data_IF_264255946805
#
_entry.id   IF_264255946805
#
_cell.length_a   1.000
_cell.length_b   1.000
_cell.length_c   1.000
_cell.angle_alpha   90.00
_cell.angle_beta   90.00
_cell.angle_gamma   90.00
#
_symmetry.space_group_name_H-M   'P 1'
#
loop_
_entity.id
_entity.type
_entity.pdbx_description
1 polymer ?
#
# COMPACT_ATOMS: atom_id res chain seq x y z
N UNK A 1 -3.69 6.59 -25.10
CA UNK A 1 -3.68 5.12 -25.09
C UNK A 1 -1.94 4.53 -24.46
N UNK A 2 -1.32 5.34 -25.51
CA UNK A 2 0.45 5.04 -25.37
C UNK A 2 0.52 5.77 -23.82
N UNK A 3 0.40 7.03 -23.91
CA UNK A 3 1.12 7.77 -22.76
C UNK A 3 0.69 7.19 -21.22
N UNK A 4 1.89 6.38 -20.78
CA UNK A 4 2.31 5.67 -18.89
C UNK A 4 1.69 6.95 -18.24
N UNK A 5 1.73 7.71 -17.90
CA UNK A 5 1.33 8.86 -17.45
C UNK A 5 -0.66 9.67 -17.08
N UNK A 6 -0.68 8.52 -18.13
CA UNK A 6 -2.91 8.32 -18.29
C UNK A 6 -3.18 7.19 -17.94
N UNK A 7 -4.32 7.44 -17.29
CA UNK A 7 -5.13 6.01 -16.95
C UNK A 7 -6.10 5.96 -17.77
N UNK A 8 -6.88 5.04 -17.91
CA UNK A 8 -7.87 4.46 -18.55
C UNK A 8 -9.02 4.28 -17.88
N UNK A 9 -10.38 5.42 -17.16
CA UNK A 9 -10.97 5.39 -16.46
C UNK A 9 -12.16 4.48 -16.45
N UNK A 10 -12.72 3.83 -15.45
CA UNK A 10 -13.07 2.58 -15.49
C UNK A 10 -14.49 2.73 -15.95
N UNK A 11 -15.09 3.95 -15.78
CA UNK A 11 -16.39 4.48 -16.33
C UNK A 11 -16.18 3.99 -17.81
N UNK A 12 -15.21 4.41 -18.56
CA UNK A 12 -14.93 4.19 -20.13
C UNK A 12 -14.79 2.75 -20.80
N UNK A 13 -13.99 2.37 -19.73
CA UNK A 13 -13.56 1.02 -20.18
C UNK A 13 -13.66 0.21 -18.84
N UNK A 14 -14.64 -0.93 -18.75
CA UNK A 14 -15.07 -1.62 -17.18
C UNK A 14 -13.90 -2.15 -16.89
N UNK A 15 -13.37 -3.04 -15.90
CA UNK A 15 -12.48 -3.73 -15.62
C UNK A 15 -13.11 -5.51 -16.04
N UNK A 16 -13.00 -5.85 -16.53
CA UNK A 16 -12.85 -7.83 -16.59
C UNK A 16 -12.27 -8.43 -15.95
N UNK A 17 -12.70 -9.15 -14.48
CA UNK A 17 -11.60 -10.00 -14.01
C UNK A 17 -11.37 -11.29 -15.17
N UNK A 18 -10.41 -11.82 -15.32
CA UNK A 18 -10.28 -13.00 -16.14
C UNK A 18 -9.09 -14.14 -15.20
N UNK A 19 -9.29 -13.94 -13.68
CA UNK A 19 -8.90 -15.20 -12.79
C UNK A 19 -8.42 -14.28 -11.29
N UNK A 20 -7.68 -15.12 -10.61
CA UNK A 20 -7.51 -15.32 -9.51
C UNK A 20 -5.83 -15.71 -8.78
N UNK A 21 -5.14 -14.99 -8.37
CA UNK A 21 -3.96 -15.26 -7.82
C UNK A 21 -3.79 -15.23 -6.35
N UNK A 22 -3.14 -16.36 -5.56
CA UNK A 22 -3.45 -16.79 -3.80
C UNK A 22 -1.95 -16.82 -4.05
N UNK A 23 -1.69 -16.05 -3.15
CA UNK A 23 -0.27 -16.02 -2.41
C UNK A 23 -0.60 -17.30 -0.77
N UNK A 24 0.11 -18.25 -1.31
CA UNK A 24 -0.03 -19.14 -0.03
C UNK A 24 1.25 -20.19 1.01
N UNK A 25 2.43 -19.33 0.50
CA UNK A 25 3.87 -19.92 0.99
C UNK A 25 4.57 -19.10 0.93
N UNK A 26 5.05 -18.82 2.16
CA UNK A 26 6.64 -18.02 2.02
C UNK A 26 7.78 -18.85 1.66
N UNK A 27 8.91 -17.47 0.93
CA UNK A 27 10.32 -18.48 0.73
C UNK A 27 11.21 -19.37 1.68
N UNK A 28 11.40 -20.43 1.75
CA UNK A 28 12.56 -20.99 2.79
C UNK A 28 13.81 -20.04 3.07
N UNK A 29 14.53 -20.01 2.09
CA UNK A 29 15.06 -18.84 1.83
C UNK A 29 15.28 -17.43 1.15
N UNK A 30 15.50 -16.18 1.80
CA UNK A 30 15.17 -14.96 1.18
C UNK A 30 15.99 -14.20 0.31
N UNK A 31 17.12 -14.77 0.59
CA UNK A 31 18.11 -14.25 -0.19
C UNK A 31 18.30 -15.08 -1.64
N UNK A 32 18.52 -16.45 -1.50
CA UNK A 32 17.94 -17.64 -2.69
C UNK A 32 16.64 -17.34 -3.45
N UNK A 33 15.81 -17.43 -3.00
CA UNK A 33 14.08 -16.72 -3.68
C UNK A 33 13.40 -15.50 -3.96
N UNK A 34 13.58 -14.64 -2.58
CA UNK A 34 13.35 -12.71 -2.76
C UNK A 34 13.88 -11.92 -3.57
N UNK A 35 15.57 -12.46 -3.44
CA UNK A 35 16.73 -11.38 -3.96
C UNK A 35 17.06 -11.96 -5.13
N UNK A 36 17.25 -13.12 -5.17
CA UNK A 36 17.60 -13.41 -6.59
C UNK A 36 17.12 -13.81 -7.47
N UNK A 37 15.48 -13.04 -7.49
CA UNK A 37 14.73 -13.75 -8.57
C UNK A 37 14.62 -12.33 -9.16
N UNK A 38 14.36 -12.39 -11.12
CA UNK A 38 14.41 -11.38 -12.16
C UNK A 38 13.46 -11.41 -12.15
N UNK A 39 12.71 -10.40 -12.71
CA UNK A 39 11.28 -9.85 -13.29
C UNK A 39 11.97 -9.34 -14.63
N UNK A 40 11.16 -9.29 -15.80
CA UNK A 40 11.54 -8.26 -16.94
C UNK A 40 10.16 -8.51 -17.57
N UNK A 41 10.01 -7.02 -18.34
CA UNK A 41 9.20 -6.98 -19.34
C UNK A 41 8.73 -7.42 -20.32
N UNK A 42 10.28 -8.07 -21.25
CA UNK A 42 10.40 -8.48 -21.81
C UNK A 42 9.76 -10.10 -21.93
N UNK A 43 9.48 -10.76 -20.74
CA UNK A 43 9.39 -12.07 -20.72
C UNK A 43 7.36 -11.71 -20.97
N UNK A 44 7.03 -11.83 -21.80
CA UNK A 44 5.93 -12.23 -22.77
C UNK A 44 5.92 -13.88 -23.09
N UNK A 45 4.61 -14.11 -22.87
CA UNK A 45 4.42 -15.73 -24.03
C UNK A 45 3.59 -15.08 -25.19
N UNK A 46 3.57 -16.51 -26.12
CA UNK A 46 2.90 -16.06 -27.36
C UNK A 46 1.14 -15.90 -26.53
N UNK A 47 0.76 -15.17 -27.65
CA UNK A 47 -0.70 -14.14 -27.30
C UNK A 47 -0.86 -12.74 -26.69
N UNK A 48 0.63 -12.69 -25.97
CA UNK A 48 0.94 -11.33 -25.82
C UNK A 48 1.72 -10.73 -26.18
N UNK A 49 1.82 -9.37 -26.51
CA UNK A 49 3.05 -8.40 -27.18
C UNK A 49 2.98 -7.06 -26.89
N UNK A 50 4.10 -6.22 -27.28
CA UNK A 50 4.28 -4.77 -26.91
C UNK A 50 3.34 -3.91 -27.65
N UNK A 51 3.23 -2.18 -26.62
CA UNK A 51 2.77 -1.38 -27.77
C UNK A 51 3.96 -0.37 -28.37
N UNK A 52 3.91 0.66 -28.67
CA UNK A 52 4.91 1.95 -28.83
C UNK A 52 4.57 2.60 -27.35
N UNK A 53 4.26 2.04 -26.48
CA UNK A 53 4.30 3.41 -25.25
C UNK A 53 6.04 3.13 -25.31
N UNK A 54 6.52 4.60 -24.93
CA UNK A 54 8.09 4.76 -25.06
C UNK A 54 8.63 4.66 -24.02
N UNK A 55 7.67 4.84 -22.53
CA UNK A 55 8.25 4.17 -21.44
C UNK A 55 8.86 2.41 -21.15
N UNK A 56 7.60 1.96 -21.70
CA UNK A 56 7.61 0.06 -21.81
C UNK A 56 9.21 -0.25 -23.13
N UNK A 57 9.37 0.61 -23.69
CA UNK A 57 10.41 0.63 -25.10
C UNK A 57 11.55 0.60 -24.50
N UNK A 58 12.24 1.09 -22.93
CA UNK A 58 13.15 1.75 -22.74
C UNK A 58 13.57 0.26 -21.75
N UNK A 59 11.86 -0.01 -20.41
CA UNK A 59 11.88 -0.67 -19.90
C UNK A 59 12.13 -2.38 -20.56
N UNK A 60 11.81 -2.81 -21.94
CA UNK A 60 12.12 -3.71 -22.47
C UNK A 60 13.39 -4.25 -22.49
N UNK A 61 14.79 -3.10 -22.27
CA UNK A 61 16.50 -3.34 -22.39
C UNK A 61 16.40 -3.16 -21.45
N UNK A 62 16.09 -2.61 -20.04
CA UNK A 62 16.62 -2.52 -19.04
C UNK A 62 16.73 -3.68 -18.36
N UNK A 63 15.64 -4.11 -18.12
CA UNK A 63 15.66 -4.87 -16.90
C UNK A 63 16.73 -6.20 -17.45
N UNK A 64 17.01 -6.86 -18.24
CA UNK A 64 18.06 -7.70 -18.53
C UNK A 64 19.72 -7.32 -18.65
N UNK A 65 19.61 -6.22 -18.92
CA UNK A 65 20.47 -5.48 -18.91
C UNK A 65 21.02 -5.46 -16.89
N UNK A 66 20.52 -4.85 -16.42
CA UNK A 66 20.52 -4.86 -15.19
C UNK A 66 20.80 -6.24 -14.30
N UNK A 67 20.51 -7.21 -14.76
CA UNK A 67 20.84 -8.77 -14.33
C UNK A 67 22.31 -9.45 -14.24
N UNK A 68 23.17 -8.66 -15.71
CA UNK A 68 24.37 -9.22 -16.02
C UNK A 68 25.69 -8.71 -14.69
N UNK A 69 25.23 -7.33 -14.15
CA UNK A 69 25.81 -7.07 -12.70
C UNK A 69 25.13 -7.12 -11.64
N UNK A 70 23.82 -7.38 -11.33
CA UNK A 70 23.44 -8.12 -10.18
C UNK A 70 23.56 -9.06 -9.75
N UNK A 71 23.00 -10.16 -10.78
CA UNK A 71 22.96 -11.54 -10.38
C UNK A 71 24.57 -11.75 -11.08
N UNK A 72 25.34 -11.34 -11.51
CA UNK A 72 26.77 -11.78 -11.68
C UNK A 72 26.85 -12.39 -13.29
N UNK A 73 26.19 -12.07 -14.42
CA UNK A 73 26.11 -12.50 -15.69
C UNK A 73 25.56 -13.06 -16.31
N UNK A 74 24.97 -13.28 -17.67
CA UNK A 74 23.73 -14.12 -18.19
C UNK A 74 23.05 -15.13 -18.04
N UNK A 75 24.03 -16.34 -17.16
CA UNK A 75 23.21 -17.04 -16.85
C UNK A 75 21.76 -17.04 -16.04
N UNK A 76 21.64 -16.16 -15.35
CA UNK A 76 20.85 -15.55 -14.19
C UNK A 76 19.86 -16.58 -14.20
N UNK A 77 18.86 -17.03 -15.35
CA UNK A 77 18.07 -17.63 -15.92
C UNK A 77 17.90 -19.43 -15.10
N UNK A 78 19.36 -19.45 -15.20
CA UNK A 78 19.56 -20.94 -14.33
C UNK A 78 19.70 -20.68 -12.64
N UNK A 79 19.59 -19.56 -11.92
CA UNK A 79 18.89 -19.82 -10.83
C UNK A 79 17.71 -20.06 -10.50
N UNK A 80 17.76 -21.02 -9.60
CA UNK A 80 16.69 -22.16 -9.31
C UNK A 80 14.68 -21.19 -9.15
N UNK A 81 14.72 -20.13 -8.86
CA UNK A 81 13.95 -19.35 -8.76
C UNK A 81 13.24 -18.65 -9.96
N UNK A 82 14.08 -18.62 -11.11
CA UNK A 82 14.59 -17.63 -12.23
C UNK A 82 14.01 -18.61 -13.54
N UNK A 83 14.41 -20.18 -13.25
CA UNK A 83 14.21 -21.56 -14.10
C UNK A 83 12.94 -21.40 -14.53
N UNK A 84 12.67 -21.63 -15.82
CA UNK A 84 11.54 -22.21 -16.55
C UNK A 84 11.07 -23.52 -15.78
N UNK A 85 9.69 -23.67 -15.69
CA UNK A 85 9.52 -25.30 -15.33
C UNK A 85 9.21 -26.09 -16.49
N UNK A 86 9.09 -25.38 -17.95
CA UNK A 86 9.46 -26.25 -18.93
C UNK A 86 11.11 -26.09 -19.35
N UNK A 87 11.20 -27.38 -19.84
CA UNK A 87 12.98 -27.29 -20.42
C UNK A 87 13.12 -26.66 -21.84
N UNK A 88 13.76 -26.03 -21.73
CA UNK A 88 14.38 -25.01 -22.84
C UNK A 88 15.34 -25.20 -23.36
N UNK A 89 15.66 -25.28 -24.55
CA UNK A 89 16.64 -25.75 -25.47
C UNK A 89 17.39 -24.56 -26.64
N UNK A 90 18.36 -23.52 -26.77
CA UNK A 90 18.48 -23.38 -27.51
C UNK A 90 20.33 -23.12 -27.73
N UNK A 91 20.64 -22.51 -28.96
CA UNK A 91 22.37 -22.46 -29.10
C UNK A 91 23.22 -21.64 -28.63
N UNK A 92 22.54 -20.37 -27.19
CA UNK A 92 23.49 -19.95 -26.18
C UNK A 92 24.30 -20.88 -25.26
N UNK A 93 25.75 -20.35 -24.74
CA UNK A 93 26.52 -21.33 -24.67
C UNK A 93 27.58 -20.32 -23.34
N UNK A 94 28.12 -20.99 -22.75
CA UNK A 94 29.23 -20.14 -21.99
C UNK A 94 28.55 -18.70 -20.54
N UNK A 95 29.59 -18.12 -20.62
CA UNK A 95 28.98 -16.89 -19.32
C UNK A 95 29.55 -17.76 -17.69
N UNK A 96 29.19 -16.61 -16.93
CA UNK A 96 30.01 -16.76 -15.75
C UNK A 96 28.47 -17.78 -15.23
N UNK A 97 28.85 -18.79 -14.04
CA UNK A 97 28.27 -19.63 -13.08
C UNK A 97 27.05 -20.36 -14.03
N UNK A 98 27.91 -20.70 -15.57
CA UNK A 98 27.09 -21.30 -15.97
C UNK A 98 27.10 -23.59 -15.47
N UNK A 99 25.15 -23.68 -15.22
CA UNK A 99 25.24 -24.78 -15.02
C UNK A 99 24.54 -25.73 -15.60
N UNK A 100 23.85 -25.29 -16.56
CA UNK A 100 23.81 -26.23 -17.88
C UNK A 100 24.74 -26.74 -18.57
N UNK A 101 25.17 -28.56 -18.57
CA UNK A 101 26.14 -28.76 -19.36
C UNK A 101 25.10 -29.66 -20.97
N UNK A 102 25.51 -28.35 -21.66
CA UNK A 102 24.93 -28.80 -23.17
C UNK A 102 25.73 -29.84 -23.79
N UNK A 103 24.78 -31.09 -24.36
CA UNK A 103 25.62 -32.04 -24.86
C UNK A 103 25.69 -32.01 -26.33
N UNK A 104 26.48 -32.55 -27.28
CA UNK A 104 26.51 -32.23 -28.61
C UNK A 104 27.81 -31.61 -29.12
N UNK A 105 27.79 -31.49 -30.35
CA UNK A 105 29.00 -30.57 -31.41
C UNK A 105 28.30 -29.31 -31.50
N UNK A 106 27.55 -28.98 -31.52
CA UNK A 106 26.78 -27.70 -32.42
C UNK A 106 26.47 -26.89 -31.20
N UNK A 107 26.29 -25.82 -31.77
CA UNK A 107 26.32 -24.55 -30.80
C UNK A 107 25.73 -23.41 -31.34
N UNK A 108 24.98 -23.64 -32.98
CA UNK A 108 24.93 -22.49 -34.08
C UNK A 108 23.61 -23.20 -34.62
N UNK A 109 22.74 -22.56 -35.52
CA UNK A 109 22.08 -22.43 -36.37
C UNK A 109 22.18 -21.99 -37.79
N UNK A 110 22.00 -22.28 -39.14
CA UNK A 110 21.33 -24.11 -39.15
C UNK A 110 22.89 -24.49 -39.20
N UNK A 111 22.42 -26.00 -39.17
CA UNK A 111 23.52 -26.87 -38.72
C UNK A 111 22.64 -28.33 -39.44
N UNK A 112 23.91 -29.10 -39.95
CA UNK A 112 23.94 -30.31 -40.38
C UNK A 112 23.95 -31.64 -38.86
N UNK A 113 25.20 -31.65 -38.20
CA UNK A 113 25.76 -32.05 -37.84
C UNK A 113 25.11 -32.50 -36.35
N UNK A 114 23.87 -31.98 -36.12
CA UNK A 114 23.22 -32.02 -34.67
C UNK A 114 21.64 -32.43 -35.45
N UNK A 115 21.36 -33.05 -37.14
CA UNK A 115 20.26 -32.66 -37.68
C UNK A 115 19.47 -31.38 -37.71
N UNK A 116 19.60 -30.26 -37.99
CA UNK A 116 19.06 -29.16 -37.38
C UNK A 116 18.62 -28.63 -36.32
N UNK A 117 18.64 -29.70 -35.02
CA UNK A 117 18.09 -29.54 -33.66
C UNK A 117 19.14 -28.62 -33.04
N UNK A 118 18.57 -27.60 -31.86
CA UNK A 118 17.06 -27.36 -31.74
C UNK A 118 16.45 -26.37 -32.74
N UNK A 119 15.43 -26.74 -33.11
CA UNK A 119 14.34 -26.42 -34.29
C UNK A 119 13.73 -25.13 -33.96
N UNK A 120 13.57 -24.18 -34.85
CA UNK A 120 12.25 -23.42 -34.83
C UNK A 120 10.72 -23.91 -34.65
N UNK A 121 9.86 -23.56 -33.88
CA UNK A 121 8.98 -23.79 -33.33
C UNK A 121 7.81 -23.44 -34.72
N UNK A 122 8.35 -22.95 -35.43
CA UNK A 122 7.41 -21.90 -36.97
C UNK A 122 6.54 -21.24 -36.39
N UNK A 123 5.84 -20.23 -37.56
CA UNK A 123 4.96 -19.27 -37.19
C UNK A 123 3.35 -19.90 -36.40
N UNK A 124 3.17 -20.92 -36.29
CA UNK A 124 2.33 -21.48 -35.55
C UNK A 124 2.02 -21.97 -34.05
N UNK A 125 3.46 -22.04 -33.56
CA UNK A 125 3.85 -22.43 -32.50
C UNK A 125 4.90 -21.34 -31.72
N UNK A 126 5.81 -20.90 -32.08
CA UNK A 126 6.80 -19.52 -31.43
C UNK A 126 6.03 -18.38 -31.51
N UNK A 127 6.86 -17.86 -30.50
CA UNK A 127 6.55 -16.21 -30.98
C UNK A 127 6.08 -15.46 -32.14
N UNK A 128 5.65 -14.51 -32.39
CA UNK A 128 5.37 -13.57 -33.73
C UNK A 128 4.87 -12.16 -33.19
N UNK A 129 5.55 -11.37 -33.72
CA UNK A 129 5.10 -10.06 -33.33
C UNK A 129 3.41 -9.45 -33.92
N UNK A 130 2.86 -8.62 -33.95
CA UNK A 130 1.94 -8.26 -34.20
C UNK A 130 2.38 -7.64 -35.46
N UNK A 131 1.93 -7.33 -37.07
CA UNK A 131 2.50 -6.85 -37.94
C UNK A 131 2.10 -4.99 -37.76
N UNK A 132 2.47 -4.84 -36.99
CA UNK A 132 1.84 -3.31 -36.57
C UNK A 132 2.56 -2.19 -37.72
N UNK A 133 1.04 -1.56 -38.43
CA UNK A 133 1.64 -1.12 -39.53
C UNK A 133 2.47 0.79 -39.39
N UNK A 134 3.40 0.89 -39.58
CA UNK A 134 4.08 2.39 -39.89
C UNK A 134 3.14 2.97 -40.58
N UNK A 135 3.09 4.25 -39.89
CA UNK A 135 2.96 5.29 -40.79
C UNK A 135 3.47 5.71 -42.13
N UNK A 136 3.17 6.27 -43.21
CA UNK A 136 4.15 6.37 -44.51
C UNK A 136 4.83 7.29 -44.41
N UNK A 137 4.68 8.31 -43.42
CA UNK A 137 5.45 9.74 -42.97
C UNK A 137 6.30 9.41 -41.80
N UNK A 138 6.51 8.18 -41.19
CA UNK A 138 7.00 8.33 -40.00
C UNK A 138 8.59 8.61 -40.61
N UNK A 139 9.01 9.73 -39.14
CA UNK A 139 10.46 9.69 -39.61
C UNK A 139 11.84 9.33 -38.05
N UNK A 140 12.80 8.94 -38.07
CA UNK A 140 13.03 9.04 -36.89
C UNK A 140 13.63 10.14 -36.37
N UNK A 141 12.64 10.59 -34.99
CA UNK A 141 12.73 11.90 -34.24
C UNK A 141 13.35 11.27 -32.69
N UNK A 142 13.87 12.23 -32.21
CA UNK A 142 13.49 12.31 -30.58
C UNK A 142 13.04 13.75 -30.57
N UNK A 143 11.87 13.10 -30.39
CA UNK A 143 10.31 14.25 -30.42
C UNK A 143 9.49 13.92 -28.72
N UNK A 144 8.80 15.35 -28.74
CA UNK A 144 7.41 14.86 -27.91
C UNK A 144 5.85 14.72 -28.11
N UNK A 145 5.38 13.70 -28.25
CA UNK A 145 4.46 13.73 -29.03
C UNK A 145 3.35 14.59 -28.61
N UNK A 146 2.56 15.25 -29.57
CA UNK A 146 1.48 16.38 -28.95
C UNK A 146 0.52 16.25 -27.54
N UNK A 147 -0.02 14.89 -27.99
CA UNK A 147 -0.89 14.64 -27.05
C UNK A 147 -0.35 13.78 -25.58
N UNK A 148 1.00 13.93 -25.12
CA UNK A 148 1.48 13.69 -23.92
C UNK A 148 1.20 15.25 -23.54
N UNK A 149 1.45 16.27 -23.85
CA UNK A 149 1.63 17.24 -23.16
C UNK A 149 0.24 18.01 -22.31
N UNK A 150 -0.70 16.99 -22.44
CA UNK A 150 -1.91 17.23 -21.05
C UNK A 150 -1.24 16.54 -20.23
N UNK A 151 -0.48 17.30 -18.89
CA UNK A 151 -0.77 17.10 -17.63
C UNK A 151 -0.89 17.27 -16.21
N UNK A 152 -2.68 17.77 -16.62
CA UNK A 152 -3.27 18.36 -15.30
C UNK A 152 -4.36 17.70 -15.28
N UNK A 153 -4.89 17.30 -16.91
CA UNK A 153 -6.84 16.70 -16.40
C UNK A 153 -6.75 15.54 -15.77
N UNK A 154 -6.07 14.74 -16.22
CA UNK A 154 -5.84 13.24 -14.90
C UNK A 154 -5.43 13.61 -13.32
N UNK A 155 -4.52 14.14 -13.63
CA UNK A 155 -4.48 15.26 -11.70
C UNK A 155 -5.67 15.84 -11.78
N UNK A 156 -6.16 16.45 -12.21
CA UNK A 156 -7.58 16.80 -11.30
C UNK A 156 -8.70 15.88 -11.03
N UNK A 157 -8.59 15.34 -12.41
CA UNK A 157 -10.04 14.09 -12.18
C UNK A 157 -9.49 12.90 -10.97
N UNK A 158 -8.37 12.55 -10.81
CA UNK A 158 -7.71 12.05 -9.57
C UNK A 158 -8.31 12.96 -8.04
N UNK A 159 -7.68 13.89 -8.35
CA UNK A 159 -7.95 15.11 -6.97
C UNK A 159 -9.40 14.74 -6.93
N UNK A 160 -10.68 15.38 -7.62
CA UNK A 160 -11.76 15.69 -7.27
C UNK A 160 -12.82 14.10 -6.80
N UNK A 161 -11.85 13.25 -7.57
CA UNK A 161 -12.57 11.71 -7.68
C UNK A 161 -12.64 11.61 -5.65
N UNK A 162 -11.68 11.71 -4.81
CA UNK A 162 -11.23 11.79 -3.70
C UNK A 162 -12.22 11.88 -2.41
N UNK A 163 -12.57 11.09 -1.76
CA UNK A 163 -13.89 11.45 -0.67
C UNK A 163 -13.05 13.21 0.32
N UNK A 164 -13.33 13.61 1.00
CA UNK A 164 -13.27 14.84 1.25
C UNK A 164 -12.21 14.90 3.02
N UNK A 165 -11.82 13.22 3.04
CA UNK A 165 -10.66 13.04 4.12
C UNK A 165 -9.00 12.62 3.08
N UNK A 166 -9.40 11.71 1.73
CA UNK A 166 -8.23 11.33 1.21
C UNK A 166 -7.87 12.69 0.69
N UNK A 167 -8.79 14.40 -0.04
CA UNK A 167 -8.12 15.31 -0.48
C UNK A 167 -7.10 16.18 0.53
N UNK A 168 -7.69 16.09 1.98
CA UNK A 168 -7.14 16.59 2.90
C UNK A 168 -5.59 15.60 3.45
N UNK A 169 -5.67 14.26 3.12
CA UNK A 169 -4.82 13.85 3.43
C UNK A 169 -4.00 13.94 2.44
N UNK A 170 -4.13 14.30 1.31
CA UNK A 170 -3.40 14.65 0.19
C UNK A 170 -2.68 16.17 0.19
N UNK A 171 -3.22 17.24 0.66
CA UNK A 171 -3.19 18.18 1.41
C UNK A 171 -1.72 18.54 2.10
N UNK A 172 -2.10 17.50 3.11
CA UNK A 172 -1.05 17.25 4.06
C UNK A 172 0.18 16.57 3.80
N UNK A 173 0.30 15.82 2.86
CA UNK A 173 1.07 15.06 2.72
C UNK A 173 1.85 16.14 1.08
N UNK A 174 1.26 17.10 0.75
CA UNK A 174 1.67 17.94 -0.41
C UNK A 174 2.89 19.16 0.81
N UNK A 175 1.56 19.30 2.12
CA UNK A 175 2.67 20.30 2.88
C UNK A 175 3.64 19.67 3.80
N UNK A 176 3.89 18.33 4.00
CA UNK A 176 4.73 17.66 4.70
C UNK A 176 5.54 17.88 4.03
N UNK A 177 5.44 17.04 2.45
CA UNK A 177 6.80 17.14 1.63
C UNK A 177 7.58 18.32 1.27
N UNK A 178 6.66 19.29 1.25
CA UNK A 178 7.20 20.59 0.79
C UNK A 178 7.40 21.19 2.06
N UNK A 179 7.43 21.11 2.94
CA UNK A 179 8.27 21.84 4.75
C UNK A 179 9.39 21.07 4.58
N UNK A 180 9.73 19.98 4.44
CA UNK A 180 11.48 19.20 4.21
C UNK A 180 12.28 19.87 2.94
N UNK A 181 11.70 20.85 1.47
CA UNK A 181 12.03 21.38 1.02
C UNK A 181 12.70 22.90 1.71
N UNK A 182 13.83 23.05 1.40
CA UNK A 182 14.44 24.36 2.25
C UNK A 182 14.99 25.33 1.02
N UNK A 183 14.39 25.33 -0.48
CA UNK A 183 14.74 26.18 -1.46
C UNK A 183 13.15 26.78 -1.07
N UNK A 184 12.80 28.42 -1.11
CA UNK A 184 11.43 28.82 -1.21
C UNK A 184 11.14 28.95 -2.67
N UNK A 185 11.77 29.15 -3.76
CA UNK A 185 11.63 29.13 -4.99
C UNK A 185 11.18 28.13 -5.12
N UNK A 186 11.47 26.76 -4.95
CA UNK A 186 10.98 25.50 -5.35
C UNK A 186 9.45 25.08 -4.83
N UNK A 187 9.21 25.66 -3.48
CA UNK A 187 8.00 25.46 -3.04
C UNK A 187 6.85 26.42 -3.65
N UNK A 188 6.88 27.64 -3.97
CA UNK A 188 6.21 28.26 -5.07
C UNK A 188 6.34 27.79 -6.37
N UNK A 189 7.51 27.03 -6.79
CA UNK A 189 6.68 26.58 -8.16
C UNK A 189 6.38 25.42 -8.00
N UNK A 190 6.30 24.78 -7.12
CA UNK A 190 4.96 23.73 -7.04
C UNK A 190 3.98 24.05 -6.72
N UNK A 191 3.61 24.70 -5.62
CA UNK A 191 2.36 25.53 -5.42
C UNK A 191 1.21 25.95 -6.70
N UNK A 192 2.25 26.62 -7.31
CA UNK A 192 1.71 27.21 -8.51
C UNK A 192 1.29 26.25 -10.05
N UNK A 193 2.24 24.98 -9.68
CA UNK A 193 1.90 24.26 -10.77
C UNK A 193 0.28 22.94 -9.88
N UNK A 194 -0.22 23.26 -9.06
CA UNK A 194 -1.12 22.65 -8.02
C UNK A 194 -2.06 23.45 -8.60
N UNK A 195 -2.25 24.62 -8.77
CA UNK A 195 -3.45 25.68 -9.55
C UNK A 195 -3.79 25.20 -10.71
N UNK A 196 -3.37 24.43 -11.22
CA UNK A 196 -3.87 23.90 -12.77
C UNK A 196 -4.69 22.46 -12.35
N UNK A 197 -4.27 21.96 -11.42
CA UNK A 197 -5.23 20.33 -10.59
C UNK A 197 -6.46 21.16 -10.06
N UNK A 198 -6.08 21.97 -8.88
CA UNK A 198 -6.87 22.82 -8.23
C UNK A 198 -7.05 23.83 -7.66
N UNK A 199 -7.66 25.26 -7.45
CA UNK A 199 -6.91 25.94 -6.66
C UNK A 199 -7.45 26.03 -5.14
N UNK A 200 -8.41 25.45 -4.82
CA UNK A 200 -8.35 25.07 -3.44
C UNK A 200 -7.29 24.19 -2.43
N UNK A 201 -6.98 23.30 -3.38
CA UNK A 201 -5.60 22.31 -3.31
C UNK A 201 -4.52 23.40 -2.84
N UNK A 202 -4.26 23.61 -4.20
CA UNK A 202 -2.96 24.86 -4.07
C UNK A 202 -3.52 26.03 -2.97
N UNK A 203 -4.24 26.60 -2.40
CA UNK A 203 -4.69 27.52 -1.49
C UNK A 203 -4.22 26.65 -0.14
N UNK A 204 -4.91 25.38 0.08
CA UNK A 204 -4.45 24.92 1.13
C UNK A 204 -2.61 24.25 1.32
N UNK A 205 -2.49 23.98 0.82
CA UNK A 205 -0.97 23.72 1.08
C UNK A 205 -0.25 25.44 1.01
N UNK A 206 -0.32 26.13 0.40
CA UNK A 206 0.08 27.49 0.08
C UNK A 206 0.23 27.92 1.63
N UNK A 207 -1.38 27.98 2.46
CA UNK A 207 -1.54 28.37 3.76
C UNK A 207 -0.94 27.14 4.79
N UNK A 208 -0.96 26.33 4.72
CA UNK A 208 0.03 25.19 5.29
C UNK A 208 1.61 25.31 5.23
N UNK A 209 1.73 25.89 4.78
CA UNK A 209 3.61 26.67 4.27
C UNK A 209 3.67 27.82 4.86
N UNK A 210 2.80 28.69 5.27
CA UNK A 210 2.43 29.63 6.15
C UNK A 210 3.12 30.69 4.38
N UNK A 211 2.51 30.39 3.42
CA UNK A 211 2.83 31.39 2.31
C UNK A 211 1.74 32.80 2.34
N UNK A 212 2.33 33.89 1.83
CA UNK A 212 1.49 35.44 1.96
C UNK A 212 0.28 35.52 1.20
N UNK A 213 0.86 35.18 0.06
CA UNK A 213 0.27 35.09 -1.39
C UNK A 213 0.38 33.73 -2.18
N UNK A 214 -0.61 33.29 -2.89
CA UNK A 214 -1.16 32.00 -3.45
C UNK A 214 -0.18 32.78 -5.24
N UNK A 215 1.17 31.74 -5.30
CA UNK A 215 1.68 31.96 -6.41
C UNK A 215 1.06 31.99 -7.97
N UNK A 216 1.64 32.85 -8.69
CA UNK A 216 0.95 32.95 -9.97
C UNK A 216 1.02 31.31 -10.30
N UNK A 217 0.36 30.51 -11.04
CA UNK A 217 0.18 29.47 -12.04
C UNK A 217 1.26 29.70 -12.82
N UNK A 218 1.94 28.55 -12.86
CA UNK A 218 3.10 27.97 -14.11
C UNK A 218 2.58 27.89 -15.46
N UNK A 219 3.35 28.23 -16.38
CA UNK A 219 2.61 28.46 -17.98
C UNK A 219 2.72 27.01 -17.83
N UNK A 220 1.68 27.05 -18.83
CA UNK A 220 1.24 25.49 -19.62
C UNK A 220 2.04 25.27 -21.17
N UNK A 221 2.05 24.06 -21.17
CA UNK A 221 2.50 23.57 -22.91
C UNK A 221 1.96 23.77 -23.65
N UNK A 222 0.09 23.48 -23.67
CA UNK A 222 -0.73 23.87 -23.73
C UNK A 222 -1.27 25.08 -23.96
N UNK A 223 -2.16 25.40 -24.87
CA UNK A 223 -2.77 27.16 -24.99
C UNK A 223 -4.03 26.53 -24.25
N UNK A 224 -4.86 25.38 -24.75
CA UNK A 224 -5.99 25.43 -24.22
C UNK A 224 -6.11 23.99 -23.32
N UNK A 225 -6.61 23.56 -22.11
CA UNK A 225 -6.97 22.29 -21.92
C UNK A 225 -7.84 21.78 -23.09
N UNK A 226 -7.30 20.23 -22.59
CA UNK A 226 -8.40 19.36 -23.48
C UNK A 226 -9.86 18.89 -22.61
N UNK A 227 -10.46 19.21 -23.19
CA UNK A 227 -11.50 18.63 -22.21
C UNK A 227 -11.89 17.32 -22.35
N UNK A 228 -12.10 17.13 -20.66
CA UNK A 228 -11.72 15.20 -20.00
C UNK A 228 -13.17 14.66 -20.53
N UNK A 229 -12.84 13.36 -20.36
CA UNK A 229 -13.80 12.40 -20.81
C UNK A 229 -14.50 12.23 -19.31
N UNK A 230 -13.80 12.21 -18.11
CA UNK A 230 -14.59 12.14 -17.34
C UNK A 230 -13.77 12.80 -16.39
N UNK A 231 -14.95 13.40 -15.43
CA UNK A 231 -14.34 14.55 -14.56
C UNK A 231 -14.17 13.98 -13.04
N UNK A 232 -14.96 13.08 -12.44
CA UNK A 232 -15.07 11.87 -11.45
C UNK A 232 -15.20 10.75 -11.81
N UNK A 233 -14.15 9.99 -10.76
CA UNK A 233 -14.29 8.43 -10.64
C UNK A 233 -14.50 7.82 -9.48
N UNK A 234 -15.48 7.29 -8.93
CA UNK A 234 -15.72 6.53 -7.57
C UNK A 234 -14.43 5.63 -7.27
N UNK A 235 -14.40 5.03 -8.98
CA UNK A 235 -13.05 4.08 -8.69
C UNK A 235 -11.42 4.30 -8.22
N UNK A 236 -11.63 5.55 -8.24
CA UNK A 236 -10.26 6.32 -7.87
C UNK A 236 -10.00 6.08 -6.67
N UNK A 237 -10.92 6.82 -5.66
CA UNK A 237 -10.97 6.36 -4.01
C UNK A 237 -10.46 5.54 -3.54
N UNK A 238 -10.22 5.01 -2.39
CA UNK A 238 -9.73 3.73 -1.69
C UNK A 238 -11.09 3.58 -0.75
N UNK A 239 -11.61 4.94 -0.25
CA UNK A 239 -12.88 4.05 0.50
C UNK A 239 -14.15 4.16 -0.80
N UNK A 240 -13.61 3.57 -1.67
CA UNK A 240 -14.79 3.58 -2.55
C UNK A 240 -14.58 1.56 -2.92
N UNK A 241 -13.86 1.07 -2.35
CA UNK A 241 -13.22 -0.13 -2.14
C UNK A 241 -12.74 -0.58 -0.81
N UNK A 242 -14.07 -0.54 -0.36
CA UNK A 242 -13.25 -1.36 1.84
C UNK A 242 -12.92 -2.67 1.89
N UNK A 243 -12.84 -3.28 0.20
CA UNK A 243 -12.81 -4.93 0.41
C UNK A 243 -13.30 -5.20 1.07
N UNK A 244 -13.34 -6.71 1.25
CA UNK A 244 -14.48 -7.62 1.48
C UNK A 244 -15.26 -7.47 2.63
N UNK A 245 -14.89 -6.37 3.74
CA UNK A 245 -15.10 -5.66 4.80
C UNK A 245 -14.67 -6.99 5.96
N UNK A 246 -14.09 -7.68 5.73
CA UNK A 246 -13.42 -8.70 7.01
C UNK A 246 -12.30 -7.92 7.75
N UNK A 247 -12.20 -8.48 9.16
CA UNK A 247 -11.26 -8.88 10.17
C UNK A 247 -10.26 -9.26 9.83
N UNK A 248 -9.95 -10.05 9.08
CA UNK A 248 -9.22 -10.95 8.90
C UNK A 248 -8.03 -10.90 8.95
N UNK A 249 -7.02 -11.32 9.61
CA UNK A 249 -5.17 -11.01 9.75
C UNK A 249 -4.97 -9.68 10.39
N UNK A 250 -6.27 -8.58 10.83
CA UNK A 250 -6.34 -7.18 11.29
C UNK A 250 -5.76 -7.91 12.95
N UNK A 251 -4.87 -6.76 13.12
CA UNK A 251 -4.17 -7.11 14.34
C UNK A 251 -4.55 -5.94 16.00
N UNK A 252 -5.08 -6.08 16.88
CA UNK A 252 -5.75 -6.02 17.97
C UNK A 252 -4.66 -5.82 19.32
N UNK A 253 -4.46 -4.98 19.53
CA UNK A 253 -3.96 -4.77 20.88
C UNK A 253 -4.48 -4.93 22.03
N UNK A 254 -4.42 -6.05 22.75
CA UNK A 254 -5.65 -6.11 24.39
C UNK A 254 -4.32 -5.69 25.39
N UNK A 255 -4.69 -4.46 25.79
CA UNK A 255 -3.78 -4.33 26.99
C UNK A 255 -3.99 -4.90 28.61
N UNK A 256 -3.24 -5.20 29.07
CA UNK A 256 -3.16 -6.13 30.02
C UNK A 256 -2.24 -5.74 31.11
N UNK A 257 -2.54 -5.47 32.41
CA UNK A 257 -1.64 -5.39 33.77
C UNK A 257 -2.37 -6.66 35.24
N UNK A 258 -1.65 -6.42 36.11
CA UNK A 258 -2.26 -7.43 37.29
C UNK A 258 -3.73 -6.69 37.77
N UNK A 259 -4.22 -7.27 37.93
CA UNK A 259 -5.77 -6.74 38.20
C UNK A 259 -6.81 -6.59 37.35
N UNK A 260 -6.77 -7.02 35.97
CA UNK A 260 -7.02 -6.63 34.91
C UNK A 260 -8.44 -7.60 34.94
N UNK A 261 -9.55 -6.70 34.45
CA UNK A 261 -10.59 -8.36 34.04
C UNK A 261 -10.51 -9.11 33.39
N UNK A 262 -10.14 -10.52 33.57
CA UNK A 262 -9.61 -11.22 32.20
C UNK A 262 -10.78 -11.64 31.64
N UNK A 263 -12.13 -12.03 32.53
CA UNK A 263 -13.35 -12.17 31.57
C UNK A 263 -13.67 -11.60 30.08
N UNK A 264 -13.71 -10.19 30.23
CA UNK A 264 -13.92 -9.11 29.22
C UNK A 264 -12.96 -9.84 28.26
N UNK A 265 -11.90 -9.56 28.44
CA UNK A 265 -10.55 -9.74 27.24
C UNK A 265 -10.99 -10.61 26.71
N UNK A 266 -10.63 -11.90 27.55
CA UNK A 266 -10.79 -13.04 26.98
C UNK A 266 -12.28 -13.32 26.14
N UNK A 267 -13.17 -13.16 26.54
CA UNK A 267 -14.20 -12.87 25.93
C UNK A 267 -14.09 -12.13 24.20
N UNK A 268 -13.92 -10.63 24.06
CA UNK A 268 -13.59 -9.98 22.84
C UNK A 268 -12.59 -10.97 22.56
N UNK A 269 -11.31 -11.59 23.25
CA UNK A 269 -10.42 -12.29 22.11
C UNK A 269 -10.98 -13.23 21.57
N UNK A 270 -11.89 -14.24 21.95
CA UNK A 270 -12.04 -15.06 21.49
C UNK A 270 -13.07 -15.11 20.28
N UNK A 271 -13.77 -13.78 20.03
CA UNK A 271 -15.06 -12.99 19.38
C UNK A 271 -13.69 -13.05 17.91
N UNK A 272 -12.65 -11.92 17.86
CA UNK A 272 -11.58 -11.78 17.39
C UNK A 272 -10.85 -12.68 16.51
N UNK A 273 -10.85 -13.91 17.22
CA UNK A 273 -9.69 -15.02 16.92
C UNK A 273 -11.16 -16.06 15.63
N UNK A 274 -12.35 -16.05 16.42
CA UNK A 274 -13.28 -16.51 15.58
C UNK A 274 -13.76 -15.92 14.03
N UNK A 275 -13.27 -14.47 14.20
CA UNK A 275 -13.75 -13.62 13.11
C UNK A 275 -12.15 -13.46 11.65
N UNK A 276 -10.89 -14.42 12.45
CA UNK A 276 -9.96 -14.61 12.01
C UNK A 276 -9.02 -13.46 12.26
N UNK A 277 -9.43 -12.38 13.02
CA UNK A 277 -8.20 -10.99 13.75
C UNK A 277 -7.51 -12.04 14.27
N UNK A 278 -6.16 -11.70 14.75
CA UNK A 278 -4.93 -11.33 15.52
C UNK A 278 -4.98 -10.80 16.87
N UNK A 279 -5.48 -11.03 17.86
CA UNK A 279 -5.88 -10.50 19.00
C UNK A 279 -4.31 -10.86 19.53
N UNK A 280 -3.43 -9.59 20.12
CA UNK A 280 -2.01 -10.08 21.22
C UNK A 280 -2.37 -9.37 22.51
N UNK A 281 -1.74 -10.01 23.59
CA UNK A 281 -2.02 -9.38 24.87
C UNK A 281 -0.63 -8.31 25.16
N UNK A 282 -0.77 -6.95 25.34
CA UNK A 282 0.25 -6.26 25.07
C UNK A 282 0.41 -5.65 26.69
N UNK A 283 1.39 -6.26 27.19
CA UNK A 283 2.16 -5.45 29.03
C UNK A 283 3.04 -4.78 28.38
N UNK A 284 3.18 -3.86 30.04
CA UNK A 284 4.19 -3.10 30.04
C UNK A 284 5.65 -4.27 30.06
N UNK A 285 5.98 -5.33 30.90
CA UNK A 285 6.60 -6.05 30.62
C UNK A 285 5.87 -7.56 30.00
N UNK A 286 7.26 -8.44 29.78
CA UNK A 286 6.76 -10.05 29.61
C UNK A 286 6.60 -10.59 30.64
N UNK A 287 6.36 -11.90 30.48
CA UNK A 287 6.07 -12.77 31.50
C UNK A 287 4.64 -12.80 32.20
N UNK A 288 4.15 -12.97 33.19
CA UNK A 288 2.57 -13.35 33.45
C UNK A 288 1.99 -12.12 34.31
N UNK A 289 0.83 -11.91 34.28
CA UNK A 289 -0.11 -10.89 34.96
C UNK A 289 -1.32 -11.57 35.51
N UNK A 290 -1.11 -11.39 36.79
CA UNK A 290 -2.22 -12.03 37.24
C UNK A 290 -3.59 -11.17 37.35
N UNK A 291 -4.93 -11.68 36.69
CA UNK A 291 -6.38 -10.81 36.08
C UNK A 291 -7.23 -11.70 37.33
N UNK A 292 -8.35 -11.06 37.43
CA UNK A 292 -9.73 -11.30 38.23
C UNK A 292 -10.22 -12.93 38.06
N UNK A 293 -9.82 -13.70 36.76
CA UNK A 293 -10.39 -14.80 36.84
C UNK A 293 -9.36 -15.66 36.33
N UNK A 294 -7.82 -15.52 36.39
CA UNK A 294 -6.60 -16.48 36.33
C UNK A 294 -5.62 -15.39 35.47
N UNK A 295 -4.52 -16.97 35.50
CA UNK A 295 -3.47 -15.86 35.40
C UNK A 295 -3.25 -15.36 33.34
N UNK A 296 -3.00 -14.80 33.06
CA UNK A 296 -2.08 -14.38 31.17
C UNK A 296 -0.92 -14.23 31.51
N UNK A 297 -0.42 -14.99 30.19
CA UNK A 297 1.35 -14.51 29.70
C UNK A 297 0.84 -13.28 28.76
N UNK A 298 1.67 -12.49 28.74
CA UNK A 298 1.90 -11.28 27.81
C UNK A 298 2.79 -11.60 26.66
N UNK A 299 2.02 -11.66 25.32
CA UNK A 299 2.56 -11.96 24.42
C UNK A 299 3.76 -11.10 23.91
N UNK A 300 3.61 -9.65 24.05
CA UNK A 300 4.43 -8.71 23.95
C UNK A 300 3.95 -7.51 24.86
N UNK A 301 5.65 -6.58 24.28
CA UNK A 301 5.34 -5.35 25.16
C UNK A 301 5.17 -4.31 24.34
N UNK A 302 4.32 -3.20 24.93
CA UNK A 302 4.55 -2.20 24.17
C UNK A 302 5.78 -1.30 23.53
N UNK A 303 6.55 -1.22 24.22
CA UNK A 303 8.32 -1.09 23.46
C UNK A 303 8.10 -1.99 22.66
N UNK A 304 8.21 -3.56 22.61
CA UNK A 304 8.99 -4.00 21.60
C UNK A 304 7.43 -4.01 20.31
N UNK A 305 6.26 -3.74 20.76
CA UNK A 305 5.56 -3.41 19.53
C UNK A 305 4.59 -2.00 19.77
N UNK A 306 5.02 -1.36 19.41
CA UNK A 306 4.07 0.05 19.38
C UNK A 306 3.00 0.15 18.86
N UNK A 307 2.07 1.30 19.06
CA UNK A 307 0.32 1.32 18.78
C UNK A 307 0.58 1.15 17.16
N UNK A 308 1.52 2.14 16.12
CA UNK A 308 1.17 1.74 14.94
C UNK A 308 1.32 0.38 14.05
N UNK A 309 2.24 -0.51 15.22
CA UNK A 309 1.50 -2.35 14.48
C UNK A 309 0.39 -2.71 14.70
N UNK A 310 -0.65 -2.04 15.43
CA UNK A 310 -1.90 -2.66 15.63
C UNK A 310 -2.81 -2.28 14.83
N UNK A 311 -3.90 -2.34 14.34
CA UNK A 311 -4.86 -1.96 13.88
C UNK A 311 -6.02 -1.39 14.52
N UNK A 312 -6.57 -1.80 15.90
CA UNK A 312 -7.10 -1.46 16.80
C UNK A 312 -6.20 -1.65 18.53
N UNK A 313 -7.05 -1.32 19.63
CA UNK A 313 -6.69 -1.80 20.89
C UNK A 313 -7.99 -1.38 21.72
N UNK A 314 -8.24 -2.58 23.16
CA UNK A 314 -9.12 -2.92 23.77
C UNK A 314 -7.99 -2.68 24.83
N UNK A 315 -9.11 -1.82 26.17
CA UNK A 315 -8.70 -1.02 27.18
C UNK A 315 -9.31 -1.80 28.19
N UNK A 316 -8.83 -2.84 29.16
CA UNK A 316 -9.37 -3.40 30.38
C UNK A 316 -10.11 -2.32 31.20
N UNK A 317 -11.07 -3.28 31.85
CA UNK A 317 -11.84 -2.88 33.06
C UNK A 317 -10.47 -3.31 34.11
N UNK A 318 -11.05 -3.05 35.56
CA UNK A 318 -9.99 -3.89 36.39
C UNK A 318 -9.20 -2.58 37.14
N UNK A 319 -9.53 -2.08 38.57
CA UNK A 319 -8.94 -0.35 39.09
C UNK A 319 -7.51 -0.46 38.96
N UNK A 320 -7.10 -1.81 39.76
CA UNK A 320 -5.79 -1.69 39.88
C UNK A 320 -4.88 -2.18 38.60
N UNK A 321 -5.42 -2.77 37.35
CA UNK A 321 -4.52 -2.42 36.25
C UNK A 321 -5.04 -1.14 35.76
N UNK A 322 -5.71 -0.57 35.55
CA UNK A 322 -5.79 0.66 34.82
C UNK A 322 -4.92 1.39 35.77
N UNK A 323 -5.18 1.79 37.02
CA UNK A 323 -3.87 2.56 38.08
C UNK A 323 -2.56 2.05 37.05
N UNK A 324 -2.49 1.17 37.33
CA UNK A 324 -1.01 0.88 36.82
C UNK A 324 -0.49 1.32 35.38
N UNK A 325 -1.38 1.05 34.49
CA UNK A 325 -1.54 1.49 33.04
C UNK A 325 -1.71 2.69 33.00
N UNK A 326 -1.83 3.77 33.76
CA UNK A 326 -1.76 5.13 34.39
C UNK A 326 -0.85 5.86 34.76
N UNK A 327 -0.16 5.55 35.51
CA UNK A 327 1.30 5.75 35.91
C UNK A 327 2.39 5.06 34.82
N UNK A 328 2.17 4.24 33.73
CA UNK A 328 3.05 3.96 32.44
C UNK A 328 2.88 5.38 31.45
N UNK A 329 4.22 6.22 31.25
CA UNK A 329 3.62 7.47 30.31
C UNK A 329 3.59 6.73 28.57
N UNK A 330 4.24 4.97 28.39
CA UNK A 330 4.25 4.20 27.19
C UNK A 330 2.92 3.67 26.98
N UNK A 331 2.41 3.62 27.95
CA UNK A 331 0.56 3.09 28.24
C UNK A 331 -0.23 4.25 27.76
N UNK A 332 0.01 5.73 27.94
CA UNK A 332 -0.67 6.72 27.88
C UNK A 332 -0.24 7.40 26.18
N UNK A 333 0.83 7.28 25.84
CA UNK A 333 1.19 7.44 24.86
C UNK A 333 0.53 6.18 23.93
N UNK A 334 0.60 5.14 23.89
CA UNK A 334 0.04 4.00 23.23
C UNK A 334 -1.49 4.53 22.80
N UNK A 335 -2.20 4.57 23.86
CA UNK A 335 -3.54 4.77 23.48
C UNK A 335 -3.98 6.42 22.77
N UNK A 336 -3.00 7.27 23.16
CA UNK A 336 -3.37 8.69 22.73
C UNK A 336 -2.95 8.30 20.81
N UNK A 337 -1.94 7.72 20.83
CA UNK A 337 -1.46 7.10 19.24
C UNK A 337 -2.34 6.53 18.61
N UNK A 338 -3.26 5.52 19.52
CA UNK A 338 -4.44 4.54 18.84
C UNK A 338 -5.61 5.98 18.16
N UNK A 339 -6.09 6.46 19.20
CA UNK A 339 -7.20 7.47 19.20
C UNK A 339 -6.58 8.63 17.87
N UNK A 340 -5.57 9.14 17.95
CA UNK A 340 -5.03 9.96 17.09
C UNK A 340 -4.76 9.66 15.29
N UNK A 341 -4.37 8.48 15.50
CA UNK A 341 -4.29 7.42 14.20
C UNK A 341 -5.54 6.91 13.70
N UNK A 342 -6.67 7.69 13.91
CA UNK A 342 -8.41 7.19 13.85
C UNK A 342 -8.23 5.34 13.44
N UNK A 343 -7.92 5.20 15.05
CA UNK A 343 -8.38 3.41 15.30
C UNK A 343 -8.94 3.23 16.11
N UNK A 344 -9.68 2.13 15.87
CA UNK A 344 -10.57 1.59 16.95
C UNK A 344 -10.44 1.38 18.41
N UNK A 345 -11.06 1.91 19.27
CA UNK A 345 -10.66 1.87 20.92
C UNK A 345 -11.80 1.01 21.19
N UNK A 346 -12.31 0.32 22.19
CA UNK A 346 -13.17 -0.37 22.96
C UNK A 346 -12.54 -0.45 24.17
N UNK A 347 -13.46 0.36 25.52
CA UNK A 347 -12.98 0.29 26.40
C UNK A 347 -13.76 0.49 27.42
N UNK A 348 -13.30 -1.04 28.67
CA UNK A 348 -14.10 -1.55 29.23
C UNK A 348 -14.00 -0.51 31.10
N UNK A 349 -15.25 -0.12 31.25
CA UNK A 349 -15.47 -0.07 32.82
C UNK A 349 -14.33 1.04 33.10
N UNK A 350 -13.81 0.44 34.39
CA UNK A 350 -12.13 1.36 34.88
C UNK A 350 -11.35 2.06 33.74
N UNK A 351 -11.40 1.43 32.70
CA UNK A 351 -10.40 2.05 31.78
C UNK A 351 -10.92 3.67 31.02
N UNK A 352 -11.61 3.71 30.74
CA UNK A 352 -12.06 5.38 30.87
C UNK A 352 -11.26 6.59 31.33
N UNK A 353 -10.82 6.05 32.48
CA UNK A 353 -9.98 6.53 33.57
C UNK A 353 -8.23 6.96 33.21
N UNK A 354 -8.44 5.95 31.86
CA UNK A 354 -7.00 5.64 31.23
C UNK A 354 -7.28 6.77 30.02
N UNK A 355 -8.33 6.82 29.46
CA UNK A 355 -8.21 7.69 28.42
C UNK A 355 -8.18 9.50 28.60
N UNK A 356 -9.07 9.53 30.10
CA UNK A 356 -9.08 11.02 30.73
C UNK A 356 -7.58 11.38 31.03
N UNK A 357 -6.79 10.28 31.39
CA UNK A 357 -5.84 10.48 31.99
C UNK A 357 -4.87 10.94 30.79
N UNK A 358 -4.54 9.80 29.48
CA UNK A 358 -4.04 10.18 28.52
C UNK A 358 -5.07 11.66 27.56
N UNK A 359 -5.95 12.12 28.04
CA UNK A 359 -6.42 13.54 27.42
C UNK A 359 -6.90 13.40 26.35
N UNK A 360 -7.82 12.01 26.29
CA UNK A 360 -8.96 11.31 25.02
C UNK A 360 -10.09 11.63 25.32
N UNK A 361 -10.75 12.48 24.48
CA UNK A 361 -12.12 13.14 24.70
C UNK A 361 -13.18 12.09 24.11
N UNK A 362 -13.92 11.88 24.93
CA UNK A 362 -14.91 10.86 24.95
C UNK A 362 -15.98 11.40 23.49
N UNK A 363 -15.88 12.65 23.42
CA UNK A 363 -17.13 13.18 22.31
C UNK A 363 -16.05 13.61 20.96
N UNK A 364 -16.24 14.05 20.03
CA UNK A 364 -16.00 14.48 18.81
C UNK A 364 -15.88 16.04 18.67
N UNK A 365 -15.30 16.32 18.15
CA UNK A 365 -14.67 18.08 18.41
C UNK A 365 -16.17 18.93 18.18
N UNK A 366 -17.22 18.64 17.45
CA UNK A 366 -18.52 19.18 17.37
C UNK A 366 -19.30 18.21 18.67
N UNK A 367 -19.48 17.81 19.19
CA UNK A 367 -20.38 17.39 19.93
C UNK A 367 -20.79 15.88 20.28
N UNK A 368 -20.84 15.30 18.66
CA UNK A 368 -21.16 14.17 18.18
C UNK A 368 -20.23 12.89 18.85
N UNK A 369 -21.05 11.73 19.17
CA UNK A 369 -20.78 10.70 19.59
C UNK A 369 -19.35 9.85 18.50
N UNK A 370 -18.55 9.62 19.14
CA UNK A 370 -17.31 8.89 18.59
C UNK A 370 -17.67 7.62 18.18
N UNK A 371 -18.00 7.33 16.69
CA UNK A 371 -18.15 6.15 16.38
C UNK A 371 -17.15 4.66 16.51
N UNK A 372 -16.14 5.28 16.32
CA UNK A 372 -15.13 4.19 16.42
C UNK A 372 -14.60 3.88 18.40
N UNK A 373 -15.16 4.74 19.17
CA UNK A 373 -14.96 4.83 20.52
C UNK A 373 -15.82 4.14 21.72
N UNK A 374 -15.33 2.46 21.44
CA UNK A 374 -16.91 1.98 21.83
C UNK A 374 -16.97 1.77 23.59
N UNK A 375 -17.51 2.39 24.37
CA UNK A 375 -17.16 2.26 25.73
C UNK A 375 -18.04 1.13 26.27
N UNK A 376 -18.04 -0.05 27.22
CA UNK A 376 -18.48 -1.21 27.71
C UNK A 376 -18.77 -1.55 28.55
N UNK A 377 -19.52 -1.60 29.72
CA UNK A 377 -19.74 -1.90 31.29
C UNK A 377 -18.80 -3.83 30.93
N UNK A 378 -19.07 -3.79 32.86
CA UNK A 378 -19.03 -5.10 32.98
C UNK A 378 -19.72 -6.35 32.60
N UNK A 379 -19.74 -7.14 32.13
CA UNK A 379 -20.55 -8.02 31.29
C UNK A 379 -21.40 -7.69 30.24
N UNK A 380 -20.70 -6.80 29.49
CA UNK A 380 -21.12 -6.00 28.02
C UNK A 380 -20.70 -6.94 27.31
N UNK A 381 -19.46 -7.56 27.13
CA UNK A 381 -18.05 -8.12 26.51
C UNK A 381 -18.92 -8.75 25.07
N UNK A 382 -20.02 -9.47 25.06
CA UNK A 382 -20.30 -10.18 23.91
C UNK A 382 -20.96 -9.11 22.72
N UNK A 383 -22.27 -7.85 23.10
CA UNK A 383 -22.50 -6.98 22.15
C UNK A 383 -21.18 -5.89 21.93
N UNK A 384 -20.22 -6.22 23.10
CA UNK A 384 -19.01 -4.83 22.82
C UNK A 384 -18.42 -5.61 21.38
N UNK A 385 -18.44 -6.31 21.77
CA UNK A 385 -17.09 -7.51 20.85
C UNK A 385 -17.40 -7.28 19.13
N UNK A 386 -19.55 -7.26 19.11
CA UNK A 386 -19.61 -7.41 18.09
C UNK A 386 -19.76 -6.07 17.59
N UNK A 387 -20.11 -4.81 18.06
CA UNK A 387 -20.18 -3.28 17.70
C UNK A 387 -18.71 -2.86 17.21
N UNK A 388 -17.12 -3.74 18.15
CA UNK A 388 -15.86 -3.05 17.93
C UNK A 388 -15.59 -3.97 16.57
N UNK A 389 -16.14 -4.97 16.61
CA UNK A 389 -15.64 -5.81 15.16
C UNK A 389 -16.63 -5.33 13.58
N UNK A 390 -17.25 -4.26 14.27
CA UNK A 390 -17.65 -3.51 13.23
C UNK A 390 -16.86 -2.16 12.42
N UNK A 391 -16.71 -1.61 13.53
CA UNK A 391 -15.34 -0.71 14.10
C UNK A 391 -14.38 -0.75 13.08
N UNK A 392 -13.51 -2.24 13.65
CA UNK A 392 -12.54 -2.88 12.81
C UNK A 392 -13.02 -2.83 11.45
N UNK A 393 -13.53 -3.50 11.00
CA UNK A 393 -14.12 -3.56 9.35
C UNK A 393 -14.10 -2.56 8.88
N UNK A 394 -14.44 -1.10 9.78
CA UNK A 394 -14.43 0.17 9.39
C UNK A 394 -13.27 0.91 8.76
N UNK A 395 -11.86 0.06 8.83
CA UNK A 395 -10.61 0.54 9.22
C UNK A 395 -10.30 1.57 9.60
N UNK A 396 -10.71 2.73 9.54
CA UNK A 396 -10.71 3.88 10.70
C UNK A 396 -11.77 5.30 10.55
N UNK A 397 -11.88 5.72 11.42
CA UNK A 397 -12.80 7.07 12.12
C UNK A 397 -12.15 8.44 12.27
N UNK A 398 -12.29 8.47 10.86
CA UNK A 398 -11.49 9.89 10.45
C UNK A 398 -12.09 11.22 11.07
N UNK A 399 -13.22 11.18 11.53
CA UNK A 399 -14.01 12.17 12.05
C UNK A 399 -13.08 12.61 13.15
N UNK A 400 -12.65 11.80 13.38
CA UNK A 400 -11.47 12.34 14.75
C UNK A 400 -10.09 13.02 14.64
N UNK A 401 -9.85 13.49 13.20
CA UNK A 401 -8.83 13.90 12.38
C UNK A 401 -8.71 15.01 12.73
N UNK A 402 -7.68 16.07 13.04
CA UNK A 402 -8.13 17.62 13.57
C UNK A 402 -6.49 17.81 13.08
N UNK A 403 -6.04 19.17 12.19
CA UNK A 403 -4.77 19.94 11.89
C UNK A 403 -4.99 20.99 12.43
N UNK A 404 -3.91 21.73 13.29
CA UNK A 404 -3.00 20.52 14.12
C UNK A 404 -3.48 19.85 14.96
N UNK A 405 -2.92 18.28 15.15
CA UNK A 405 -4.03 17.32 16.37
C UNK A 405 -3.67 17.44 17.56
N UNK A 406 -5.37 17.50 18.34
CA UNK A 406 -5.40 17.90 19.25
C UNK A 406 -5.44 17.45 20.56
N UNK A 407 -5.51 15.95 20.65
CA UNK A 407 -4.42 15.29 21.43
C UNK A 407 -3.03 14.53 21.19
#
# INVERSE_FOLDING_TARGET
MLDATKIVPEELVPIRPVGRMVLNRNPDNFFAETEQVAFCTAHVVPGIDFSNDPLLAGRIHSYVDTQISRLGGPNFHEIPINAPVAQVHNNQRDGLHRQTINRGRVSYEPNSLAGGCPFQAGASAGFVSFPEPMAQDAHKVRGKPEKFADHYTQARLFFHSQSPVEQQHIVNAFRFELSRVQVPAIRERMVAGLRHVDNALALAVAAGLGMKALPAPLPKVLEKDPTPEVTQSKALSLLARPGDGSVRARRVALLVADGADGASLMAVARELLAQGAVPRWVGSRLGTVETTTGTLEVDVTMEAMPSVLFDAVVVPDGEAAVAALAEDGRALEFVKDQYRHCKPLLVFGAGSNLLTKAGIPTTLSDGAADTGLLMAGAGEADAASTAFLAALAAHRHFARETDPPRV
#
